data_IF_424553703327
#
_entry.id   IF_424553703327
#
_cell.length_a   1.000
_cell.length_b   1.000
_cell.length_c   1.000
_cell.angle_alpha   90.00
_cell.angle_beta   90.00
_cell.angle_gamma   90.00
#
_symmetry.space_group_name_H-M   'P 1'
#
loop_
_entity.id
_entity.type
_entity.pdbx_description
1 polymer ?
#
# COMPACT_ATOMS: atom_id res chain seq x y z
N UNK A 1 20.13 6.79 33.95
CA UNK A 1 19.67 7.30 32.72
C UNK A 1 18.35 7.01 32.22
N UNK A 2 17.14 7.76 32.19
CA UNK A 2 15.87 6.96 31.29
C UNK A 2 16.42 7.80 30.01
N UNK A 3 16.33 6.95 28.92
CA UNK A 3 16.45 7.46 27.71
C UNK A 3 14.66 8.10 27.11
N UNK A 4 14.68 9.38 27.06
CA UNK A 4 13.27 10.21 26.61
C UNK A 4 13.75 9.85 25.23
N UNK A 5 12.23 9.38 24.85
CA UNK A 5 11.92 9.41 23.46
C UNK A 5 11.69 10.57 22.66
N UNK A 6 12.36 11.07 21.61
CA UNK A 6 12.93 12.40 20.77
C UNK A 6 11.03 12.57 20.40
N UNK A 7 10.82 13.93 20.34
CA UNK A 7 9.07 14.13 19.47
C UNK A 7 9.61 14.24 18.18
N UNK A 8 8.99 14.82 17.25
CA UNK A 8 9.02 15.10 16.39
C UNK A 8 9.60 16.33 15.53
N UNK A 9 9.33 17.48 16.32
CA UNK A 9 10.22 18.45 16.42
C UNK A 9 11.50 18.34 16.72
N UNK A 10 12.20 17.49 17.41
CA UNK A 10 13.57 17.26 17.76
C UNK A 10 14.34 16.60 16.74
N UNK A 11 14.02 16.18 15.69
CA UNK A 11 13.93 15.53 14.50
C UNK A 11 14.22 16.39 13.25
N UNK A 12 13.26 17.77 13.03
CA UNK A 12 13.60 18.98 12.16
C UNK A 12 11.76 18.22 11.58
N UNK A 13 11.01 17.33 12.13
CA UNK A 13 9.67 16.88 11.24
C UNK A 13 8.36 17.82 12.13
N UNK A 14 7.83 18.04 11.00
CA UNK A 14 6.04 18.83 11.10
C UNK A 14 5.33 17.99 12.07
N UNK A 15 4.66 18.54 13.04
CA UNK A 15 3.12 17.68 14.09
C UNK A 15 2.41 17.76 13.05
N UNK A 16 1.33 16.50 12.86
CA UNK A 16 0.30 16.60 11.93
C UNK A 16 -0.39 16.33 12.98
N UNK A 17 -2.18 16.57 12.55
CA UNK A 17 -3.27 16.17 12.30
C UNK A 17 -3.73 14.43 11.95
N UNK A 18 -4.40 13.41 12.64
CA UNK A 18 -4.83 12.54 11.78
C UNK A 18 -6.24 12.87 11.05
N UNK A 19 -6.31 12.29 10.07
CA UNK A 19 -7.17 12.64 9.06
C UNK A 19 -8.34 11.87 9.40
N UNK A 20 -9.45 11.84 9.73
CA UNK A 20 -10.57 10.53 9.89
C UNK A 20 -10.59 9.73 8.89
N UNK A 21 -11.08 9.99 7.58
CA UNK A 21 -11.05 9.95 7.04
C UNK A 21 -10.01 8.64 6.43
N UNK A 22 -9.22 8.49 6.66
CA UNK A 22 -8.15 7.46 7.09
C UNK A 22 -8.81 6.29 7.18
N UNK A 23 -8.41 5.12 6.19
CA UNK A 23 -8.33 3.64 6.15
C UNK A 23 -7.95 2.87 7.48
N UNK A 24 -6.96 3.60 8.06
CA UNK A 24 -5.51 2.92 9.04
C UNK A 24 -5.84 3.89 10.34
N UNK A 25 -5.80 2.82 10.88
CA UNK A 25 -5.54 3.14 12.34
C UNK A 25 -4.53 3.87 12.84
N UNK A 26 -4.22 4.83 12.82
CA UNK A 26 -3.33 5.67 13.54
C UNK A 26 -2.57 5.63 14.49
N UNK A 27 -2.02 4.41 15.43
CA UNK A 27 -1.12 4.37 16.41
C UNK A 27 -0.37 3.46 16.31
N UNK A 28 0.95 3.60 16.55
CA UNK A 28 2.08 2.30 16.54
C UNK A 28 2.01 1.51 17.70
N UNK A 29 2.81 0.65 17.57
CA UNK A 29 3.46 -0.72 18.80
C UNK A 29 2.43 -1.93 18.90
N UNK A 30 3.54 -2.90 19.15
CA UNK A 30 3.20 -4.21 19.28
C UNK A 30 1.68 -4.38 19.79
N UNK A 31 1.24 -3.52 21.04
CA UNK A 31 0.00 -3.93 21.59
C UNK A 31 -1.22 -3.04 20.74
N UNK A 32 -0.96 -2.06 20.20
CA UNK A 32 -1.66 -1.67 18.99
C UNK A 32 -2.10 -2.34 17.88
N UNK A 33 -1.17 -3.24 17.25
CA UNK A 33 -0.81 -4.33 16.23
C UNK A 33 -1.50 -5.33 16.77
N UNK A 34 -1.57 -5.75 18.31
CA UNK A 34 -2.81 -7.26 18.55
C UNK A 34 -3.72 -6.38 18.38
N UNK A 35 -4.16 -5.11 18.98
CA UNK A 35 -5.67 -4.99 19.22
C UNK A 35 -6.07 -4.64 17.51
N UNK A 36 -5.19 -4.88 16.34
CA UNK A 36 -6.14 -4.41 15.44
C UNK A 36 -6.39 -6.09 14.56
N UNK A 37 -5.38 -6.72 15.04
CA UNK A 37 -5.48 -8.21 15.07
C UNK A 37 -6.86 -8.91 15.68
N UNK A 38 -6.91 -8.64 16.56
CA UNK A 38 -8.14 -9.16 17.41
C UNK A 38 -9.25 -8.17 16.84
N UNK A 39 -9.75 -7.40 16.45
CA UNK A 39 -10.70 -6.48 15.76
C UNK A 39 -10.70 -7.20 14.79
N UNK A 40 -9.97 -7.39 13.81
CA UNK A 40 -10.23 -7.91 12.36
C UNK A 40 -10.35 -9.51 12.45
N UNK A 41 -9.74 -9.86 13.50
CA UNK A 41 -10.00 -11.85 13.46
C UNK A 41 -11.12 -12.06 14.29
N UNK A 42 -11.40 -11.53 15.58
CA UNK A 42 -11.66 -12.39 16.18
C UNK A 42 -13.08 -11.45 16.43
N UNK A 43 -13.22 -10.31 16.72
CA UNK A 43 -14.51 -9.11 17.23
C UNK A 43 -15.07 -9.16 16.06
N UNK A 44 -15.21 -9.07 15.06
CA UNK A 44 -15.37 -8.82 13.72
C UNK A 44 -15.60 -9.93 12.69
N UNK A 45 -14.76 -11.18 12.68
CA UNK A 45 -14.92 -12.08 12.25
C UNK A 45 -14.59 -12.14 10.99
N UNK A 46 -13.89 -10.78 10.25
CA UNK A 46 -13.75 -10.29 8.95
C UNK A 46 -12.57 -11.09 8.26
N UNK A 47 -11.69 -11.53 8.96
CA UNK A 47 -11.12 -12.33 8.07
C UNK A 47 -11.33 -13.79 7.18
N UNK A 48 -12.83 -14.43 7.60
CA UNK A 48 -13.73 -15.10 6.34
C UNK A 48 -14.63 -14.62 5.46
N UNK A 49 -13.78 -13.32 5.39
CA UNK A 49 -14.30 -12.64 4.08
C UNK A 49 -12.93 -12.00 3.27
N UNK A 50 -12.03 -12.01 3.81
CA UNK A 50 -10.60 -11.14 3.39
C UNK A 50 -10.22 -11.07 1.91
N UNK A 51 -10.69 -12.23 0.99
CA UNK A 51 -10.35 -12.50 -0.43
C UNK A 51 -11.22 -11.41 -1.37
N UNK A 52 -12.82 -11.63 -0.74
CA UNK A 52 -13.83 -10.83 -1.76
C UNK A 52 -13.63 -9.22 -0.95
N UNK A 53 -13.20 -8.70 -0.43
CA UNK A 53 -13.34 -7.04 0.48
C UNK A 53 -11.79 -7.11 0.06
N UNK A 54 -10.91 -7.05 -0.29
CA UNK A 54 -9.69 -7.05 0.19
C UNK A 54 -9.15 -5.97 -1.29
N UNK A 55 -9.49 -5.89 -1.89
CA UNK A 55 -10.08 -4.70 -3.02
C UNK A 55 -10.66 -3.31 -2.87
N UNK A 56 -11.45 -3.07 -1.54
CA UNK A 56 -12.26 -2.43 -1.10
C UNK A 56 -11.14 -1.06 -1.11
N UNK A 57 -12.11 0.19 -0.64
CA UNK A 57 -10.77 1.63 -0.94
C UNK A 57 -11.79 2.06 0.53
N UNK A 58 -12.79 2.44 0.72
CA UNK A 58 -13.29 2.36 1.89
C UNK A 58 -13.48 1.71 3.32
N UNK A 59 -12.89 2.05 4.17
CA UNK A 59 -13.11 1.97 5.36
C UNK A 59 -12.15 1.02 6.00
N UNK A 60 -11.89 0.77 7.46
CA UNK A 60 -11.04 0.04 8.34
C UNK A 60 -10.97 -1.34 7.68
N UNK A 61 -12.12 -1.79 7.52
CA UNK A 61 -12.19 -3.51 7.53
C UNK A 61 -12.23 -4.35 6.25
N UNK A 62 -12.05 -3.63 5.43
CA UNK A 62 -12.14 -4.32 3.75
C UNK A 62 -10.78 -5.27 3.81
N UNK A 63 -9.38 -4.90 4.45
CA UNK A 63 -8.50 -5.21 4.82
C UNK A 63 -8.01 -5.44 6.15
N UNK A 64 -6.96 -6.24 6.42
CA UNK A 64 -6.20 -6.68 8.07
C UNK A 64 -5.77 -4.77 8.47
N UNK A 65 -4.98 -4.30 7.33
CA UNK A 65 -3.90 -3.01 7.77
C UNK A 65 -3.40 -3.58 8.35
N UNK A 66 -2.48 -4.62 8.62
CA UNK A 66 -1.43 -4.72 9.08
C UNK A 66 0.03 -4.72 8.45
N UNK A 67 -0.08 -3.96 7.51
CA UNK A 67 1.49 -3.96 7.38
C UNK A 67 2.14 -3.07 7.87
N UNK A 68 1.29 -1.87 8.20
CA UNK A 68 2.40 -0.93 9.01
C UNK A 68 2.87 -1.38 10.59
N UNK A 69 2.61 -2.03 11.24
CA UNK A 69 3.16 -3.12 12.16
C UNK A 69 3.96 -3.94 11.80
N UNK A 70 3.81 -4.42 10.28
CA UNK A 70 4.33 -6.14 9.96
C UNK A 70 6.23 -4.77 9.36
N UNK A 71 6.19 -3.90 9.04
CA UNK A 71 7.40 -2.92 8.58
C UNK A 71 8.42 -3.03 9.31
N UNK A 72 7.69 -2.55 10.72
CA UNK A 72 8.41 -2.42 11.27
C UNK A 72 8.57 -3.22 13.06
N UNK A 73 8.07 -4.16 12.56
CA UNK A 73 8.01 -5.36 13.49
C UNK A 73 7.72 -5.60 14.86
N UNK A 74 6.40 -4.31 14.83
CA UNK A 74 5.98 -4.77 15.89
C UNK A 74 4.26 -5.97 15.95
N UNK A 75 4.49 -6.53 14.84
CA UNK A 75 3.87 -7.83 14.78
C UNK A 75 4.06 -9.10 13.34
N UNK A 76 5.03 -10.10 14.09
CA UNK A 76 5.55 -11.01 12.83
C UNK A 76 4.40 -11.60 11.91
N UNK A 77 4.99 -12.03 10.78
CA UNK A 77 4.11 -13.00 10.02
C UNK A 77 3.80 -14.54 10.69
N UNK A 78 4.80 -14.73 11.74
CA UNK A 78 4.54 -16.12 11.99
C UNK A 78 3.46 -16.46 13.21
N UNK A 79 3.68 -14.97 13.78
CA UNK A 79 2.24 -14.79 14.62
C UNK A 79 1.33 -14.96 13.99
N UNK A 80 0.91 -14.08 12.96
CA UNK A 80 -0.40 -13.48 12.45
C UNK A 80 -0.87 -15.08 11.39
N UNK A 81 0.60 -15.88 11.07
CA UNK A 81 0.08 -17.15 10.26
C UNK A 81 -0.98 -18.43 11.70
N UNK A 82 0.11 -17.91 12.87
CA UNK A 82 -0.37 -19.09 13.86
C UNK A 82 -1.83 -18.71 14.13
N UNK A 83 -2.22 -17.11 14.50
CA UNK A 83 -3.46 -16.34 14.78
C UNK A 83 -4.53 -17.23 13.47
N UNK A 84 -4.02 -17.29 11.74
CA UNK A 84 -5.32 -17.57 11.50
C UNK A 84 -5.51 -19.11 11.30
N UNK A 85 -4.36 -19.53 11.93
CA UNK A 85 -4.16 -21.17 12.17
C UNK A 85 -5.47 -21.57 13.26
N UNK A 86 -4.90 -20.97 14.14
CA UNK A 86 -6.09 -21.05 15.68
C UNK A 86 -7.74 -20.62 15.29
N UNK A 87 -7.88 -19.48 14.15
CA UNK A 87 -9.10 -18.89 13.83
C UNK A 87 -9.67 -19.99 12.64
N UNK A 88 -8.89 -21.00 11.96
CA UNK A 88 -9.65 -21.46 10.77
C UNK A 88 -9.83 -23.23 12.18
N UNK A 89 -9.34 -23.40 13.22
CA UNK A 89 -9.75 -24.36 14.09
C UNK A 89 -10.81 -23.89 14.63
N UNK A 90 -10.90 -22.62 15.04
CA UNK A 90 -12.06 -22.18 16.15
C UNK A 90 -13.49 -21.83 15.33
N UNK A 91 -13.17 -20.89 14.24
CA UNK A 91 -14.30 -20.50 13.91
C UNK A 91 -14.52 -20.79 11.81
N UNK A 92 -13.60 -20.79 11.22
CA UNK A 92 -13.24 -20.82 9.99
C UNK A 92 -12.49 -21.28 8.97
N UNK A 93 -11.96 -22.44 7.93
CA UNK A 93 -11.41 -22.18 7.19
C UNK A 93 -12.01 -22.34 5.92
N UNK A 94 -11.39 -21.41 5.06
CA UNK A 94 -12.08 -21.36 3.56
C UNK A 94 -10.95 -20.35 3.06
N UNK A 95 -11.27 -19.53 1.72
CA UNK A 95 -10.20 -19.44 0.66
C UNK A 95 -9.70 -17.70 1.05
N UNK A 96 -10.76 -17.34 1.60
CA UNK A 96 -10.54 -16.09 2.45
C UNK A 96 -9.43 -16.23 3.62
N UNK A 97 -9.45 -17.00 4.25
CA UNK A 97 -8.03 -17.40 5.59
C UNK A 97 -7.02 -17.47 4.88
N UNK A 98 -7.02 -18.56 3.90
CA UNK A 98 -5.71 -18.44 3.04
C UNK A 98 -5.41 -17.80 2.20
N UNK A 99 -6.37 -16.60 1.84
CA UNK A 99 -5.45 -15.47 0.90
C UNK A 99 -4.67 -14.31 1.82
N UNK A 100 -4.97 -14.16 3.29
CA UNK A 100 -4.26 -13.43 4.19
C UNK A 100 -2.57 -13.99 4.06
N UNK A 101 -2.42 -15.68 4.48
CA UNK A 101 -1.40 -15.82 4.51
C UNK A 101 -0.45 -16.15 2.90
N UNK A 102 -1.21 -15.81 1.82
CA UNK A 102 -1.07 -16.05 0.55
C UNK A 102 -0.45 -14.73 0.41
N UNK A 103 -0.93 -13.44 0.62
CA UNK A 103 -0.62 -12.47 0.90
C UNK A 103 0.57 -11.65 1.28
N UNK A 104 1.01 -12.48 2.70
CA UNK A 104 2.21 -12.40 3.96
C UNK A 104 3.51 -13.49 2.91
N UNK A 105 3.17 -14.70 1.67
CA UNK A 105 3.74 -14.94 1.02
C UNK A 105 4.55 -14.14 -0.12
N UNK A 106 3.59 -12.82 -0.93
CA UNK A 106 4.18 -11.99 -1.85
C UNK A 106 5.31 -10.73 -0.82
N UNK A 107 5.20 -10.76 0.53
CA UNK A 107 5.97 -9.76 1.43
C UNK A 107 6.87 -11.17 1.23
N UNK A 108 6.96 -12.03 1.32
CA UNK A 108 8.67 -12.82 1.67
C UNK A 108 8.87 -12.53 0.01
N UNK A 109 8.00 -13.05 -0.66
CA UNK A 109 8.66 -13.22 -2.06
C UNK A 109 9.51 -12.12 -2.25
N UNK A 110 8.84 -11.24 -2.69
CA UNK A 110 9.75 -9.59 -2.37
C UNK A 110 10.75 -9.33 -1.76
N UNK A 111 11.22 -9.64 -0.59
CA UNK A 111 12.33 -9.63 0.34
C UNK A 111 13.60 -10.90 0.02
N UNK A 112 13.10 -12.04 -0.82
CA UNK A 112 13.92 -12.64 -1.36
C UNK A 112 14.57 -12.65 -2.67
N UNK A 113 13.10 -11.56 -3.27
CA UNK A 113 13.60 -10.90 -4.81
C UNK A 113 14.91 -10.36 -4.89
N UNK A 114 14.72 -9.03 -3.76
CA UNK A 114 15.97 -8.22 -3.01
C UNK A 114 17.00 -8.89 -2.73
N UNK A 115 17.11 -10.15 -1.89
CA UNK A 115 17.98 -10.55 -1.70
C UNK A 115 19.24 -11.40 -2.59
N UNK A 116 18.29 -11.92 -3.57
CA UNK A 116 18.66 -12.80 -4.63
C UNK A 116 19.26 -11.29 -5.69
N UNK A 117 18.69 -10.43 -6.20
CA UNK A 117 18.79 -9.44 -6.94
C UNK A 117 20.13 -8.37 -6.19
N UNK A 118 19.98 -7.79 -4.94
CA UNK A 118 20.92 -7.40 -4.84
C UNK A 118 20.65 -5.76 -5.39
N UNK A 119 21.43 -4.66 -5.81
CA UNK A 119 21.10 -3.19 -6.30
C UNK A 119 20.25 -3.02 -6.99
N UNK A 120 20.37 -4.28 -8.01
CA UNK A 120 19.29 -4.37 -9.21
C UNK A 120 17.78 -3.63 -8.80
N UNK A 121 17.36 -4.21 -7.89
CA UNK A 121 15.89 -3.45 -7.47
C UNK A 121 15.78 -2.08 -7.24
N UNK A 122 17.08 -1.06 -7.24
CA UNK A 122 16.92 0.27 -7.71
C UNK A 122 17.26 0.96 -9.22
N UNK A 123 18.01 -0.20 -9.90
CA UNK A 123 18.42 -0.25 -11.17
C UNK A 123 17.05 0.53 -11.85
N UNK A 124 17.03 1.31 -12.89
CA UNK A 124 16.32 1.89 -13.84
C UNK A 124 15.69 0.77 -14.33
N UNK A 125 16.44 0.13 -15.06
CA UNK A 125 15.83 -1.13 -15.70
C UNK A 125 15.15 -2.35 -15.21
N UNK A 126 15.61 -1.82 -13.79
CA UNK A 126 14.88 -3.21 -12.30
C UNK A 126 15.88 -4.94 -12.80
N UNK A 127 15.24 -6.22 -12.50
CA UNK A 127 15.95 -7.06 -11.84
C UNK A 127 15.79 -7.55 -13.65
N UNK A 128 15.33 -7.03 -14.55
CA UNK A 128 14.93 -7.72 -15.81
C UNK A 128 16.00 -7.34 -16.79
N UNK A 129 16.67 -5.80 -16.10
CA UNK A 129 17.84 -5.08 -17.27
C UNK A 129 17.16 -4.73 -18.53
N UNK A 130 16.10 -4.20 -18.13
CA UNK A 130 15.22 -3.77 -19.62
C UNK A 130 15.27 -2.40 -19.85
N UNK A 131 15.43 -1.97 -21.39
CA UNK A 131 15.49 -0.32 -21.55
C UNK A 131 14.06 -0.01 -21.95
N UNK A 132 13.68 1.32 -21.47
CA UNK A 132 12.80 1.99 -21.61
C UNK A 132 13.07 3.03 -21.88
N UNK A 133 12.37 4.25 -22.74
CA UNK A 133 12.08 5.67 -23.11
C UNK A 133 11.56 6.29 -21.61
N UNK A 134 12.35 6.23 -20.64
CA UNK A 134 11.52 6.95 -19.63
C UNK A 134 12.09 8.55 -19.66
N UNK A 135 10.54 9.43 -19.32
CA UNK A 135 10.15 10.54 -19.05
C UNK A 135 10.37 11.22 -17.90
N UNK A 136 11.16 12.17 -17.57
CA UNK A 136 11.55 12.62 -15.77
C UNK A 136 10.79 14.09 -15.77
N UNK A 137 9.10 14.37 -16.08
CA UNK A 137 8.67 15.53 -16.01
C UNK A 137 8.44 15.91 -14.63
N UNK A 138 8.90 17.23 -13.96
CA UNK A 138 8.77 17.65 -13.05
C UNK A 138 7.09 17.99 -12.78
N UNK A 139 6.66 19.04 -13.64
CA UNK A 139 5.16 19.04 -13.99
C UNK A 139 4.24 17.92 -14.24
N UNK A 140 4.54 16.74 -14.67
CA UNK A 140 3.44 15.68 -14.17
C UNK A 140 4.23 14.85 -13.14
N UNK A 141 4.70 14.55 -12.70
CA UNK A 141 5.50 14.19 -10.73
C UNK A 141 4.82 15.43 -10.13
N UNK A 142 4.20 16.60 -10.34
CA UNK A 142 3.70 17.70 -9.18
C UNK A 142 2.74 17.57 -9.78
N UNK A 143 1.95 17.53 -11.20
CA UNK A 143 0.24 16.95 -10.82
C UNK A 143 -0.12 15.39 -10.21
N UNK A 144 0.93 14.76 -10.60
CA UNK A 144 0.51 12.82 -9.64
C UNK A 144 0.89 13.10 -8.40
N UNK A 145 1.37 14.02 -7.58
CA UNK A 145 1.66 14.00 -6.46
C UNK A 145 0.66 14.81 -5.95
N UNK A 146 0.04 15.87 -6.31
CA UNK A 146 -1.04 16.65 -5.53
C UNK A 146 -2.28 16.49 -6.45
N UNK A 147 -2.62 15.55 -7.36
CA UNK A 147 -3.91 14.91 -6.97
C UNK A 147 -4.45 15.69 -7.98
N UNK A 148 -3.61 16.37 -9.08
CA UNK A 148 -4.42 17.23 -9.93
C UNK A 148 -3.83 16.71 -11.51
N UNK A 149 -4.18 14.77 -11.71
CA UNK A 149 -4.05 14.22 -12.70
C UNK A 149 -5.64 14.77 -13.41
N UNK A 150 -5.73 14.06 -14.79
CA UNK A 150 -6.58 14.39 -15.66
C UNK A 150 -7.89 12.83 -15.61
N UNK A 151 -6.75 11.87 -14.40
CA UNK A 151 -7.85 11.05 -13.88
C UNK A 151 -8.06 10.73 -12.49
N UNK A 152 -9.19 10.98 -12.05
CA UNK A 152 -10.28 11.38 -11.00
C UNK A 152 -9.57 10.03 -10.22
N UNK A 153 -9.61 8.76 -10.33
CA UNK A 153 -9.93 8.18 -9.79
C UNK A 153 -8.05 7.67 -9.14
N UNK A 154 -7.04 8.21 -9.67
CA UNK A 154 -5.56 8.60 -9.34
C UNK A 154 -5.21 9.21 -8.68
N UNK A 155 -6.27 10.47 -8.39
CA UNK A 155 -5.98 11.92 -7.83
C UNK A 155 -6.73 11.22 -6.46
N UNK A 156 -7.54 10.65 -6.33
CA UNK A 156 -8.20 10.10 -5.00
C UNK A 156 -7.16 9.15 -4.24
N UNK A 157 -6.85 8.73 -4.71
CA UNK A 157 -5.65 7.72 -4.44
C UNK A 157 -4.20 8.95 -4.11
N UNK A 158 -4.00 9.29 -4.99
CA UNK A 158 -2.46 10.36 -4.23
C UNK A 158 -3.30 11.18 -3.30
N UNK A 159 -4.25 11.76 -3.45
CA UNK A 159 -5.22 12.47 -1.78
C UNK A 159 -4.95 11.51 -0.82
N UNK A 160 -5.69 10.84 -0.89
CA UNK A 160 -5.32 9.53 -0.01
C UNK A 160 -4.15 9.45 0.78
N UNK A 161 -3.25 9.22 0.11
CA UNK A 161 -1.24 8.78 0.44
C UNK A 161 -0.84 10.52 1.24
N UNK A 162 -1.15 11.31 0.12
CA UNK A 162 -0.52 12.26 0.51
C UNK A 162 -1.15 12.76 1.98
N UNK A 163 -2.32 12.57 1.91
CA UNK A 163 -3.13 13.18 3.54
C UNK A 163 -2.79 11.90 5.11
N UNK A 164 -2.64 10.22 4.56
CA UNK A 164 -2.68 9.51 5.41
C UNK A 164 -1.95 8.94 5.63
N UNK A 165 -0.41 8.65 4.68
CA UNK A 165 0.41 8.03 4.47
C UNK A 165 0.39 7.18 4.23
N UNK A 166 -0.78 6.62 4.18
CA UNK A 166 -1.61 4.70 3.50
C UNK A 166 -2.61 5.28 2.61
N UNK A 167 -2.23 3.67 1.83
CA UNK A 167 -3.21 3.81 0.24
C UNK A 167 -3.57 2.12 0.66
N UNK A 168 -4.70 1.94 -0.58
CA UNK A 168 -5.35 0.63 -0.46
C UNK A 168 -4.37 0.11 -1.30
N UNK A 169 -4.08 -0.97 -1.82
CA UNK A 169 -3.41 -1.98 -2.09
C UNK A 169 -4.02 -1.65 -3.86
N UNK A 170 -4.87 -1.91 -4.43
CA UNK A 170 -5.89 -1.77 -5.45
C UNK A 170 -5.35 -0.33 -5.94
N UNK A 171 -5.20 0.92 -5.33
CA UNK A 171 -5.02 2.37 -4.92
C UNK A 171 -3.10 2.55 -5.56
N UNK A 172 -2.38 1.31 -4.85
CA UNK A 172 -1.04 1.71 -5.27
C UNK A 172 -0.84 1.10 -6.76
N UNK A 173 -1.65 0.17 -7.01
CA UNK A 173 -1.44 -1.03 -8.46
C UNK A 173 -1.77 0.36 -9.57
N UNK A 174 -2.84 1.10 -9.28
CA UNK A 174 -3.75 1.61 -10.09
C UNK A 174 -2.79 2.92 -10.48
N UNK A 175 -2.00 3.45 -9.38
CA UNK A 175 -1.11 5.09 -9.24
C UNK A 175 0.25 4.53 -9.82
N UNK A 176 0.69 3.74 -9.71
CA UNK A 176 2.07 3.02 -10.45
C UNK A 176 1.99 2.59 -11.21
N UNK A 177 0.74 1.87 -12.02
CA UNK A 177 0.43 1.93 -13.59
C UNK A 177 0.48 3.37 -14.61
N UNK A 178 -0.44 4.05 -13.79
CA UNK A 178 -0.53 5.19 -14.62
C UNK A 178 0.59 6.01 -14.62
N UNK A 179 1.30 5.95 -13.51
CA UNK A 179 3.00 6.82 -13.41
C UNK A 179 3.81 5.99 -14.51
N UNK A 180 4.07 4.84 -14.64
CA UNK A 180 4.92 4.25 -15.12
C UNK A 180 4.50 3.73 -16.82
N UNK A 181 3.25 3.32 -16.84
CA UNK A 181 3.27 2.83 -18.19
C UNK A 181 1.86 3.55 -18.84
N UNK A 182 1.00 4.55 -18.08
CA UNK A 182 0.36 5.87 -18.81
C UNK A 182 1.49 6.64 -19.24
N UNK A 183 1.66 7.30 -18.10
CA UNK A 183 2.57 8.79 -18.62
C UNK A 183 4.04 8.66 -18.36
N UNK A 184 4.88 7.57 -18.65
CA UNK A 184 6.11 6.85 -19.37
C UNK A 184 7.61 7.35 -18.09
N UNK A 185 6.44 7.54 -17.11
CA UNK A 185 7.85 8.68 -16.12
C UNK A 185 8.79 7.14 -15.15
N UNK A 186 10.08 8.10 -15.02
CA UNK A 186 10.89 6.75 -14.25
C UNK A 186 10.18 6.71 -12.75
N UNK A 187 9.71 5.30 -12.82
CA UNK A 187 9.08 4.44 -11.74
C UNK A 187 9.94 4.95 -10.35
N UNK A 188 11.36 4.99 -10.20
CA UNK A 188 11.95 5.17 -8.92
C UNK A 188 11.28 6.61 -8.67
N UNK A 189 11.18 7.23 -9.05
CA UNK A 189 10.64 8.62 -8.28
C UNK A 189 9.59 8.61 -7.75
N UNK A 190 8.78 7.50 -8.35
CA UNK A 190 7.34 7.24 -8.04
C UNK A 190 7.58 6.37 -6.53
N UNK A 191 8.74 5.58 -6.35
CA UNK A 191 9.07 4.67 -5.45
C UNK A 191 9.46 5.50 -4.48
N UNK A 192 10.53 6.28 -5.09
CA UNK A 192 11.13 6.91 -4.15
C UNK A 192 10.20 8.14 -2.86
N UNK A 193 8.95 8.64 -3.16
CA UNK A 193 7.71 9.04 -3.18
C UNK A 193 7.05 8.60 -2.04
N UNK A 194 6.80 7.14 -2.44
CA UNK A 194 6.18 5.93 -2.12
C UNK A 194 7.19 6.35 -0.25
N UNK A 195 8.82 5.66 -0.54
CA UNK A 195 9.28 5.77 0.16
C UNK A 195 9.38 6.50 1.39
N UNK A 196 9.24 8.35 0.98
CA UNK A 196 8.99 9.45 1.78
C UNK A 196 7.80 9.26 2.36
N UNK A 197 6.55 9.00 2.15
CA UNK A 197 5.33 8.72 2.43
C UNK A 197 4.46 7.71 3.34
N UNK A 198 5.10 6.63 2.77
CA UNK A 198 4.42 5.31 3.16
C UNK A 198 4.89 5.18 4.81
N UNK A 199 3.68 5.57 5.55
CA UNK A 199 3.88 4.41 7.32
C UNK A 199 3.90 3.47 6.98
N UNK A 200 3.76 2.13 6.12
CA UNK A 200 3.69 0.82 5.97
C UNK A 200 5.20 0.40 4.95
N UNK A 201 5.85 1.99 4.77
CA UNK A 201 7.98 1.12 3.79
C UNK A 201 7.70 -0.04 4.24
N UNK A 202 8.46 -0.91 3.41
CA UNK A 202 9.38 -2.07 3.32
C UNK A 202 10.14 -1.69 1.90
N UNK A 203 11.28 -1.66 1.96
CA UNK A 203 11.92 -1.38 1.26
C UNK A 203 12.04 -2.68 -0.25
N UNK A 204 11.91 -3.98 0.76
CA UNK A 204 11.68 -5.04 -0.44
C UNK A 204 10.46 -4.90 -1.32
N UNK A 205 9.52 -4.95 -0.12
CA UNK A 205 7.79 -4.72 -0.69
C UNK A 205 7.62 -3.47 -1.56
N UNK A 206 7.80 -2.05 -1.47
CA UNK A 206 7.91 -1.11 -2.26
C UNK A 206 8.19 -0.93 -3.86
N UNK A 207 9.66 -1.72 -3.54
CA UNK A 207 10.58 -1.41 -4.76
C UNK A 207 9.67 -2.67 -5.54
N UNK A 208 9.88 -4.07 -5.07
CA UNK A 208 9.29 -4.93 -5.88
C UNK A 208 8.10 -4.56 -6.18
N UNK A 209 7.44 -4.07 -5.73
CA UNK A 209 5.94 -3.83 -6.45
C UNK A 209 5.88 -2.78 -7.67
N UNK A 210 7.08 -1.63 -7.51
CA UNK A 210 7.25 -0.78 -7.92
C UNK A 210 8.09 -1.64 -9.63
N UNK A 211 9.34 -1.98 -9.45
CA UNK A 211 9.47 -3.11 -10.42
C UNK A 211 7.78 -4.22 -10.89
N UNK A 212 7.48 -4.58 -10.28
CA UNK A 212 6.34 -5.33 -11.09
C UNK A 212 5.59 -4.65 -12.04
N UNK A 213 5.23 -3.53 -11.30
CA UNK A 213 4.01 -2.64 -12.03
C UNK A 213 4.76 -1.55 -13.15
N UNK A 214 5.82 -1.70 -13.55
CA UNK A 214 6.62 -0.77 -14.20
C UNK A 214 7.06 -1.88 -15.50
N UNK A 215 7.33 -3.05 -15.35
CA UNK A 215 7.62 -3.95 -16.19
C UNK A 215 8.81 -4.26 -16.23
N UNK A 216 9.59 -4.06 -15.58
CA UNK A 216 10.62 -4.31 -14.98
C UNK A 216 11.43 -5.30 -14.04
N UNK A 217 10.41 -5.51 -13.55
CA UNK A 217 10.07 -7.08 -12.48
C UNK A 217 9.87 -8.30 -12.94
N UNK A 218 9.47 -9.09 -11.93
CA UNK A 218 9.13 -10.20 -11.70
C UNK A 218 7.49 -10.97 -12.23
N UNK A 219 7.28 -9.52 -13.69
CA UNK A 219 5.48 -9.76 -13.87
C UNK A 219 5.59 -10.33 -15.23
N UNK A 220 5.72 -11.61 -15.90
CA UNK A 220 6.01 -12.15 -16.93
C UNK A 220 4.93 -11.77 -18.05
N UNK A 221 3.62 -10.92 -17.46
CA UNK A 221 2.73 -10.60 -18.41
C UNK A 221 2.83 -9.48 -18.82
N UNK A 222 3.17 -8.36 -18.39
CA UNK A 222 3.38 -6.93 -18.48
C UNK A 222 2.11 -6.14 -18.89
N UNK A 223 1.65 -6.36 -17.47
CA UNK A 223 0.21 -6.03 -17.36
C UNK A 223 0.18 -4.32 -16.99
N UNK A 224 -1.02 -3.61 -17.72
CA UNK A 224 -1.13 -2.20 -17.63
C UNK A 224 -2.59 -1.87 -16.65
N UNK A 225 -2.68 -1.23 -16.06
CA UNK A 225 -4.29 -1.17 -15.65
C UNK A 225 -5.39 -0.06 -16.09
N UNK A 226 -5.80 -0.33 -17.19
CA UNK A 226 -7.25 0.81 -17.57
C UNK A 226 -8.05 1.46 -16.47
N UNK A 227 -7.30 2.77 -15.93
CA UNK A 227 -8.09 3.79 -15.08
C UNK A 227 -9.29 3.24 -14.88
N UNK A 228 -10.17 3.96 -16.21
CA UNK A 228 -11.57 3.93 -16.50
C UNK A 228 -11.93 2.75 -15.91
N UNK A 229 -11.46 1.47 -16.27
CA UNK A 229 -12.56 0.21 -16.09
C UNK A 229 -12.15 -0.16 -14.03
N UNK A 230 -10.89 0.00 -13.87
CA UNK A 230 -10.62 0.57 -12.17
C UNK A 230 -11.50 0.86 -11.63
N UNK A 231 -11.81 2.24 -12.24
CA UNK A 231 -12.64 3.09 -11.35
C UNK A 231 -14.26 2.46 -11.12
N UNK A 232 -14.39 2.08 -12.24
CA UNK A 232 -15.81 1.40 -12.63
C UNK A 232 -15.94 -0.06 -11.63
N UNK A 233 -14.98 -0.28 -11.73
CA UNK A 233 -15.53 -2.06 -11.08
C UNK A 233 -15.43 -1.84 -9.47
N UNK A 234 -14.21 -0.50 -8.70
CA UNK A 234 -14.12 -0.89 -7.55
C UNK A 234 -14.00 0.48 -6.76
N UNK A 235 -14.44 1.13 -7.74
CA UNK A 235 -15.35 2.39 -6.91
C UNK A 235 -16.64 2.91 -7.86
N UNK A 236 -17.79 1.84 -8.21
CA UNK A 236 -18.71 1.74 -9.33
C UNK A 236 -19.43 2.94 -9.01
N UNK A 237 -19.98 3.47 -7.58
CA UNK A 237 -21.05 4.21 -7.02
C UNK A 237 -20.27 5.38 -6.84
N UNK A 238 -19.13 5.95 -7.42
CA UNK A 238 -17.95 6.90 -6.80
C UNK A 238 -17.62 7.04 -5.32
N UNK A 239 -18.01 6.43 -4.46
CA UNK A 239 -17.90 6.56 -3.43
C UNK A 239 -16.45 7.25 -2.73
N UNK A 240 -15.56 6.74 -3.11
CA UNK A 240 -14.29 6.75 -2.61
C UNK A 240 -13.90 8.01 -3.28
N UNK A 241 -13.88 8.44 -4.70
CA UNK A 241 -13.62 9.69 -5.12
C UNK A 241 -14.30 10.60 -4.66
N UNK A 242 -15.49 10.57 -4.41
CA UNK A 242 -16.26 11.80 -3.34
C UNK A 242 -15.46 12.04 -2.13
N UNK A 243 -15.03 10.87 -1.35
CA UNK A 243 -14.59 11.02 -0.53
C UNK A 243 -12.99 11.72 0.10
N UNK A 244 -12.10 11.84 -0.94
CA UNK A 244 -11.21 12.48 -1.27
C UNK A 244 -10.58 13.42 -2.34
N UNK A 245 -11.86 14.10 -2.94
CA UNK A 245 -12.03 14.49 -4.42
C UNK A 245 -12.59 16.12 -3.67
N UNK A 246 -13.83 15.95 -3.11
CA UNK A 246 -14.83 16.84 -2.31
C UNK A 246 -14.01 17.69 -1.40
N UNK A 247 -13.76 18.97 -1.96
CA UNK A 247 -13.51 20.19 -0.45
C UNK A 247 -14.42 19.74 0.06
N UNK A 248 -14.44 20.08 1.40
CA UNK A 248 -15.23 19.57 2.23
C UNK A 248 -15.63 21.34 2.90
N UNK A 249 -17.25 21.51 1.82
CA UNK A 249 -17.83 23.24 1.88
C UNK A 249 -18.17 22.95 3.70
N UNK A 250 -17.37 23.61 4.47
CA UNK A 250 -18.01 23.96 6.37
C UNK A 250 -19.50 24.35 5.98
#
# INVERSE_FOLDING_TARGET
MITTIPQLEDLGLESFEKDHRSAFPWKGGATTAWERLNHYFWDTGKLQYYKKTRNGLVGIDYSSKLSTWLSIGCISAREIYWEVQRFEKEVKKNQDTYWLIFELIWRDFFKYVSLKNGNDIFKLGGILQKEYEWKSSERELSKWINGETHERFVNANMKELATTGWMSNRGRQNVASYWSMHKEQDWRIGAAYFEHILIDYDVHSNYGNWMYNSGVGNDPRNRTFNIELQASRYDSDGTYQRIWLQEELF
#
